data_IF_700853197468
#
_entry.id   IF_700853197468
#
_cell.length_a   1.000
_cell.length_b   1.000
_cell.length_c   1.000
_cell.angle_alpha   90.00
_cell.angle_beta   90.00
_cell.angle_gamma   90.00
#
_symmetry.space_group_name_H-M   'P 1'
#
loop_
_entity.id
_entity.type
_entity.pdbx_description
1 polymer ?
#
# COMPACT_ATOMS: atom_id res chain seq x y z
N UNK A 1 -15.25 21.06 -17.83
CA UNK A 1 -15.97 22.18 -16.85
C UNK A 1 -15.07 21.50 -15.81
N UNK A 2 -14.72 20.04 -15.42
CA UNK A 2 -13.99 19.60 -14.09
C UNK A 2 -12.71 20.64 -14.12
N UNK A 3 -12.19 20.64 -14.98
CA UNK A 3 -10.58 21.34 -15.40
C UNK A 3 -10.66 22.42 -14.67
N UNK A 4 -11.50 23.42 -15.30
CA UNK A 4 -11.40 24.97 -14.59
C UNK A 4 -11.76 25.26 -13.05
N UNK A 5 -12.31 24.17 -12.06
CA UNK A 5 -12.26 23.94 -10.66
C UNK A 5 -11.21 23.88 -9.88
N UNK A 6 -10.22 23.56 -10.18
CA UNK A 6 -8.96 23.06 -9.44
C UNK A 6 -8.09 23.58 -9.66
N UNK A 7 -7.91 24.99 -10.56
CA UNK A 7 -6.58 25.99 -10.18
C UNK A 7 -5.32 25.45 -10.76
N UNK A 8 -5.24 24.19 -11.27
CA UNK A 8 -4.06 23.11 -11.31
C UNK A 8 -3.21 24.10 -12.85
N UNK A 9 -2.83 25.10 -12.44
CA UNK A 9 -1.79 25.85 -13.92
C UNK A 9 -0.68 24.68 -13.95
N UNK A 10 -0.95 23.30 -13.98
CA UNK A 10 -0.16 22.71 -14.81
C UNK A 10 -0.22 22.77 -15.93
N UNK A 11 0.89 23.09 -17.04
CA UNK A 11 1.31 23.01 -18.35
C UNK A 11 1.43 21.74 -18.60
N UNK A 12 0.43 20.92 -18.84
CA UNK A 12 0.51 19.67 -19.05
C UNK A 12 0.99 20.05 -20.91
N UNK A 13 1.66 19.19 -21.25
CA UNK A 13 2.26 19.11 -22.48
C UNK A 13 1.12 19.00 -23.15
N UNK A 14 1.02 19.33 -24.74
CA UNK A 14 0.01 19.53 -25.64
C UNK A 14 -0.61 17.97 -25.92
N UNK A 15 0.53 17.23 -25.65
CA UNK A 15 0.32 15.14 -26.03
C UNK A 15 -0.43 14.77 -25.04
N UNK A 16 -0.32 15.28 -23.47
CA UNK A 16 -1.37 14.62 -22.77
C UNK A 16 -2.85 15.41 -22.72
N UNK A 17 -2.78 16.72 -23.30
CA UNK A 17 -4.48 17.32 -23.19
C UNK A 17 -4.61 16.10 -24.64
N UNK A 18 -4.43 16.12 -25.82
CA UNK A 18 -4.82 15.52 -26.99
C UNK A 18 -4.86 14.13 -25.84
N UNK A 19 -4.45 13.16 -25.46
CA UNK A 19 -4.43 11.72 -25.35
C UNK A 19 -6.28 12.00 -24.17
N UNK A 20 -6.04 12.92 -23.15
CA UNK A 20 -6.96 13.09 -22.44
C UNK A 20 -8.44 12.97 -23.53
N UNK A 21 -8.26 14.36 -24.33
CA UNK A 21 -9.33 14.33 -24.89
C UNK A 21 -10.00 13.36 -25.73
N UNK A 22 -8.94 12.31 -26.56
CA UNK A 22 -9.30 11.24 -27.08
C UNK A 22 -10.02 9.94 -26.02
N UNK A 23 -9.34 9.56 -25.07
CA UNK A 23 -9.44 9.25 -23.82
C UNK A 23 -11.38 9.25 -23.55
N UNK A 24 -11.65 11.06 -23.50
CA UNK A 24 -12.86 11.14 -22.99
C UNK A 24 -14.01 10.71 -24.32
N UNK A 25 -13.31 11.05 -25.74
CA UNK A 25 -13.97 10.40 -26.52
C UNK A 25 -14.33 9.18 -27.02
N UNK A 26 -13.52 8.44 -26.37
CA UNK A 26 -13.53 7.08 -26.54
C UNK A 26 -14.38 6.49 -25.42
N UNK A 27 -14.72 7.34 -24.26
CA UNK A 27 -15.61 6.76 -23.73
C UNK A 27 -16.72 7.56 -23.72
N UNK A 28 -16.75 7.82 -24.33
CA UNK A 28 -18.29 8.66 -24.77
C UNK A 28 -19.01 7.74 -26.27
N UNK A 29 -17.62 7.57 -26.99
CA UNK A 29 -18.23 6.56 -28.15
C UNK A 29 -19.08 5.44 -27.77
N UNK A 30 -18.32 4.51 -26.68
CA UNK A 30 -18.46 3.14 -26.01
C UNK A 30 -20.06 3.32 -25.08
N UNK A 31 -20.10 4.57 -24.60
CA UNK A 31 -21.03 4.59 -23.77
C UNK A 31 -22.37 5.12 -24.67
N UNK A 32 -22.49 5.59 -25.65
CA UNK A 32 -23.51 5.58 -26.90
C UNK A 32 -23.57 4.37 -27.44
N UNK A 33 -22.62 3.67 -27.75
CA UNK A 33 -22.85 1.95 -28.52
C UNK A 33 -23.66 1.47 -27.47
N UNK A 34 -23.09 1.55 -26.30
CA UNK A 34 -23.48 0.76 -24.81
C UNK A 34 -25.12 1.01 -24.95
N UNK A 35 -25.73 2.88 -25.09
CA UNK A 35 -26.40 2.63 -25.02
C UNK A 35 -27.68 2.55 -26.10
N UNK A 36 -27.18 2.43 -27.51
CA UNK A 36 -28.27 1.72 -28.30
C UNK A 36 -28.19 0.55 -28.61
N UNK A 37 -27.19 -0.15 -28.30
CA UNK A 37 -27.37 -1.84 -28.18
C UNK A 37 -28.56 -1.84 -26.92
N UNK A 38 -28.49 -1.44 -25.92
CA UNK A 38 -29.66 -1.65 -24.53
C UNK A 38 -30.86 -0.94 -25.15
N UNK A 39 -30.62 -0.26 -26.06
CA UNK A 39 -32.19 0.39 -26.80
C UNK A 39 -32.33 -0.48 -27.89
N UNK A 40 -31.83 -1.01 -28.75
CA UNK A 40 -32.25 -2.52 -29.55
C UNK A 40 -32.39 -3.33 -29.17
N UNK A 41 -32.07 -4.05 -27.82
CA UNK A 41 -32.50 -5.54 -26.87
C UNK A 41 -33.77 -4.91 -26.53
N UNK A 42 -34.30 -3.84 -25.71
CA UNK A 42 -35.20 -3.19 -25.22
C UNK A 42 -36.44 -3.29 -26.47
N UNK A 43 -36.21 -2.94 -27.60
CA UNK A 43 -36.94 -2.51 -28.46
C UNK A 43 -37.49 -4.11 -28.94
N UNK A 44 -36.48 -5.41 -29.10
CA UNK A 44 -36.78 -6.64 -29.50
C UNK A 44 -37.42 -7.39 -28.41
N UNK A 45 -36.94 -7.06 -27.12
CA UNK A 45 -37.96 -7.43 -25.83
C UNK A 45 -39.25 -6.86 -25.83
N UNK A 46 -39.65 -5.75 -26.14
CA UNK A 46 -40.98 -5.08 -26.22
C UNK A 46 -41.86 -5.54 -27.13
N UNK A 47 -40.80 -5.62 -28.66
CA UNK A 47 -41.77 -6.31 -29.84
C UNK A 47 -42.39 -7.95 -28.90
N UNK A 48 -41.36 -8.69 -29.00
CA UNK A 48 -41.64 -9.97 -28.51
C UNK A 48 -42.72 -10.09 -27.56
N UNK A 49 -42.78 -9.03 -26.47
CA UNK A 49 -44.13 -9.41 -25.11
C UNK A 49 -45.00 -8.79 -26.22
N UNK A 50 -45.39 -7.47 -27.28
CA UNK A 50 -46.47 -7.45 -27.67
C UNK A 50 -46.67 -8.44 -28.69
N UNK A 51 -45.96 -9.43 -29.41
CA UNK A 51 -46.75 -10.92 -30.14
C UNK A 51 -47.11 -11.75 -28.96
N UNK A 52 -46.29 -12.07 -27.96
CA UNK A 52 -46.73 -12.70 -27.18
C UNK A 52 -48.11 -12.47 -26.21
N UNK A 53 -48.44 -11.58 -26.03
CA UNK A 53 -49.56 -11.08 -25.25
C UNK A 53 -50.71 -11.37 -25.67
N UNK A 54 -51.60 -11.36 -26.87
CA UNK A 54 -52.70 -11.95 -27.82
C UNK A 54 -52.16 -13.73 -27.49
N UNK A 55 -51.03 -14.19 -28.18
CA UNK A 55 -51.13 -15.72 -28.07
C UNK A 55 -51.33 -16.16 -26.81
N UNK A 56 -51.00 -15.33 -25.86
CA UNK A 56 -51.16 -15.70 -24.80
C UNK A 56 -52.91 -15.77 -24.31
N UNK A 57 -53.19 -14.80 -24.35
CA UNK A 57 -54.99 -14.18 -24.22
C UNK A 57 -55.38 -14.97 -24.62
N UNK A 58 -54.96 -15.67 -26.03
CA UNK A 58 -56.19 -16.53 -27.05
C UNK A 58 -56.05 -17.94 -26.22
N UNK A 59 -54.60 -18.21 -26.07
CA UNK A 59 -54.65 -19.80 -24.94
C UNK A 59 -55.70 -19.64 -23.58
N UNK A 60 -55.78 -18.38 -22.74
CA UNK A 60 -56.83 -18.51 -21.69
C UNK A 60 -58.11 -18.34 -22.15
N UNK A 61 -58.62 -18.08 -23.12
CA UNK A 61 -59.69 -17.86 -23.46
C UNK A 61 -59.74 -19.41 -24.08
N UNK A 62 -59.14 -20.10 -24.50
CA UNK A 62 -59.57 -21.33 -25.10
C UNK A 62 -59.75 -22.06 -23.89
N UNK A 63 -58.52 -21.96 -22.62
CA UNK A 63 -58.57 -22.80 -21.77
C UNK A 63 -59.76 -22.09 -21.11
N UNK A 64 -60.38 -20.99 -20.89
CA UNK A 64 -61.61 -21.16 -20.27
C UNK A 64 -63.17 -21.68 -21.13
N UNK A 65 -62.85 -21.78 -22.39
CA UNK A 65 -63.93 -22.35 -22.86
C UNK A 65 -64.37 -23.89 -23.06
N UNK A 66 -62.87 -24.20 -22.68
CA UNK A 66 -62.57 -25.73 -22.54
C UNK A 66 -62.86 -25.72 -20.90
N UNK A 67 -62.87 -25.25 -20.06
CA UNK A 67 -63.69 -25.75 -19.06
C UNK A 67 -64.93 -25.22 -18.48
N UNK A 68 -65.51 -24.67 -19.07
CA UNK A 68 -67.09 -24.00 -19.63
C UNK A 68 -67.69 -25.48 -19.88
N UNK A 69 -66.55 -26.37 -20.82
CA UNK A 69 -67.26 -27.24 -21.32
C UNK A 69 -67.31 -28.48 -20.77
N UNK A 70 -66.34 -28.33 -19.64
CA UNK A 70 -66.22 -29.66 -18.64
C UNK A 70 -67.40 -29.50 -17.16
N UNK A 71 -68.08 -28.20 -17.34
CA UNK A 71 -69.29 -28.08 -16.23
C UNK A 71 -69.64 -29.40 -15.27
N UNK A 72 -68.75 -29.90 -14.79
CA UNK A 72 -69.46 -30.76 -13.22
C UNK A 72 -68.42 -30.16 -12.25
N UNK A 73 -68.61 -29.25 -12.11
CA UNK A 73 -68.23 -28.10 -10.93
C UNK A 73 -67.24 -28.72 -10.02
N UNK A 74 -67.10 -29.43 -9.18
CA UNK A 74 -66.31 -30.14 -8.46
C UNK A 74 -65.00 -31.05 -8.30
N UNK A 75 -64.98 -31.39 -9.54
CA UNK A 75 -63.67 -32.15 -10.64
C UNK A 75 -62.80 -30.75 -11.04
N UNK A 76 -62.86 -29.92 -11.62
CA UNK A 76 -62.66 -28.63 -12.00
C UNK A 76 -62.00 -27.69 -10.49
N UNK A 77 -62.85 -27.57 -9.80
CA UNK A 77 -61.89 -26.62 -8.83
C UNK A 77 -60.70 -27.48 -8.03
N UNK A 78 -61.30 -29.46 -7.76
CA UNK A 78 -60.22 -29.99 -7.04
C UNK A 78 -58.61 -29.90 -8.06
N UNK A 79 -58.99 -30.49 -9.80
CA UNK A 79 -57.66 -29.45 -10.51
C UNK A 79 -57.29 -28.34 -10.74
N UNK A 80 -57.95 -27.15 -10.04
CA UNK A 80 -57.58 -26.15 -10.06
C UNK A 80 -56.58 -25.97 -8.85
N UNK A 81 -56.77 -26.50 -7.80
CA UNK A 81 -55.95 -26.59 -6.67
C UNK A 81 -55.34 -27.32 -6.63
N UNK A 82 -54.82 -28.77 -7.33
CA UNK A 82 -53.93 -29.44 -7.30
C UNK A 82 -52.85 -28.69 -8.40
N UNK A 83 -53.82 -27.98 -9.43
CA UNK A 83 -52.49 -27.08 -10.57
C UNK A 83 -51.92 -26.05 -9.59
N UNK A 84 -52.58 -25.47 -8.49
CA UNK A 84 -51.59 -24.28 -7.81
C UNK A 84 -51.03 -25.38 -7.15
N UNK A 85 -51.33 -26.32 -6.69
CA UNK A 85 -50.44 -26.45 -5.50
C UNK A 85 -49.29 -27.00 -6.37
N UNK A 86 -49.19 -27.80 -7.34
CA UNK A 86 -48.29 -28.24 -8.23
C UNK A 86 -47.01 -27.18 -8.68
N UNK A 87 -47.86 -25.99 -8.62
CA UNK A 87 -47.29 -24.29 -9.32
C UNK A 87 -46.16 -24.26 -8.41
N UNK A 88 -47.01 -24.28 -7.29
CA UNK A 88 -46.00 -23.49 -5.90
C UNK A 88 -44.61 -24.70 -5.18
N UNK A 89 -45.46 -25.79 -5.58
CA UNK A 89 -44.40 -26.94 -5.38
C UNK A 89 -43.06 -26.21 -6.45
N UNK A 90 -43.88 -26.53 -7.59
CA UNK A 90 -42.02 -26.17 -8.21
C UNK A 90 -41.49 -24.75 -7.97
N UNK A 91 -42.14 -23.88 -8.13
CA UNK A 91 -41.65 -22.78 -6.98
C UNK A 91 -40.70 -23.14 -5.96
N UNK A 92 -41.10 -23.61 -5.30
CA UNK A 92 -40.57 -24.04 -3.91
C UNK A 92 -39.64 -24.65 -4.52
N UNK A 93 -39.64 -26.02 -5.29
CA UNK A 93 -38.30 -26.41 -5.63
C UNK A 93 -37.34 -25.92 -6.35
N UNK A 94 -37.20 -25.11 -7.09
CA UNK A 94 -36.55 -24.50 -7.71
C UNK A 94 -35.80 -23.10 -6.86
N UNK A 95 -36.86 -22.34 -5.79
CA UNK A 95 -35.73 -21.57 -4.56
C UNK A 95 -34.86 -22.30 -3.58
N UNK A 96 -35.28 -23.92 -3.69
CA UNK A 96 -34.68 -24.66 -3.23
C UNK A 96 -33.34 -25.33 -3.94
N UNK A 97 -33.13 -25.34 -4.70
CA UNK A 97 -32.31 -25.53 -5.87
C UNK A 97 -31.27 -24.87 -6.09
N UNK A 98 -31.83 -23.19 -5.81
CA UNK A 98 -30.86 -22.26 -5.73
C UNK A 98 -30.51 -21.42 -4.35
N UNK A 99 -30.82 -22.37 -3.12
CA UNK A 99 -30.65 -22.11 -2.16
C UNK A 99 -28.93 -23.06 -2.06
N UNK A 100 -29.25 -24.86 -2.76
CA UNK A 100 -28.92 -25.79 -2.64
C UNK A 100 -27.28 -25.12 -3.08
N UNK A 101 -27.55 -24.50 -4.52
CA UNK A 101 -26.23 -24.61 -5.00
C UNK A 101 -25.41 -22.75 -4.54
N UNK A 102 -25.96 -22.35 -3.85
CA UNK A 102 -25.29 -20.99 -3.35
C UNK A 102 -24.25 -21.88 -1.92
N UNK A 103 -25.12 -22.58 -1.26
CA UNK A 103 -24.60 -23.15 -0.39
C UNK A 103 -23.09 -24.19 -0.73
N UNK A 104 -23.47 -24.98 -1.92
CA UNK A 104 -22.19 -25.50 -2.64
C UNK A 104 -20.89 -24.68 -2.70
N UNK A 105 -21.89 -23.43 -3.29
CA UNK A 105 -20.73 -22.12 -3.66
C UNK A 105 -19.85 -22.10 -2.67
N UNK A 106 -20.48 -21.83 -1.66
CA UNK A 106 -19.90 -21.27 -0.01
C UNK A 106 -18.99 -22.20 0.42
N UNK A 107 -19.26 -23.19 0.20
CA UNK A 107 -18.36 -25.01 0.82
C UNK A 107 -17.16 -24.72 -0.09
N UNK A 108 -17.16 -24.79 -1.38
CA UNK A 108 -16.35 -24.16 -2.07
C UNK A 108 -15.03 -23.42 -1.91
N UNK A 109 -15.49 -22.25 -1.62
CA UNK A 109 -14.96 -21.19 -1.54
C UNK A 109 -14.13 -21.33 0.26
N UNK A 110 -14.87 -21.51 0.87
CA UNK A 110 -14.49 -22.03 2.21
C UNK A 110 -13.01 -23.03 1.92
N UNK A 111 -13.42 -23.93 1.33
CA UNK A 111 -12.26 -24.78 1.24
C UNK A 111 -11.09 -24.18 0.28
N UNK A 112 -11.30 -23.43 -0.86
CA UNK A 112 -10.10 -22.53 -1.15
C UNK A 112 -9.29 -21.58 -0.02
N UNK A 113 -10.16 -20.78 0.50
CA UNK A 113 -9.88 -19.80 1.34
C UNK A 113 -8.79 -20.83 2.51
N UNK A 114 -9.15 -22.01 2.62
CA UNK A 114 -8.69 -22.89 4.06
C UNK A 114 -7.15 -23.40 2.85
N UNK A 115 -7.04 -24.11 1.46
CA UNK A 115 -5.78 -23.72 1.18
C UNK A 115 -4.90 -22.69 0.75
N UNK A 116 -5.18 -21.59 0.52
CA UNK A 116 -4.91 -20.58 0.61
C UNK A 116 -4.09 -20.08 1.90
N UNK A 117 -4.89 -20.49 2.69
CA UNK A 117 -4.62 -19.74 4.20
C UNK A 117 -3.34 -20.71 4.83
N UNK A 118 -3.63 -22.00 4.47
CA UNK A 118 -2.43 -23.33 5.13
C UNK A 118 -1.50 -22.41 4.09
N UNK A 119 -1.37 -22.06 2.38
CA UNK A 119 -0.07 -21.79 1.92
C UNK A 119 0.61 -20.79 2.51
N UNK A 120 -0.34 -20.00 2.78
CA UNK A 120 0.34 -18.75 3.54
C UNK A 120 0.98 -19.08 4.43
N UNK A 121 0.49 -20.14 5.46
CA UNK A 121 1.48 -20.35 7.34
C UNK A 121 2.74 -21.00 6.38
N UNK A 122 2.56 -21.75 5.64
CA UNK A 122 3.23 -22.29 4.73
C UNK A 122 4.91 -21.27 4.83
N UNK A 123 4.66 -20.64 3.98
CA UNK A 123 5.50 -19.78 3.52
C UNK A 123 5.45 -18.40 4.24
N UNK A 124 4.93 -18.15 5.17
CA UNK A 124 5.68 -17.35 6.16
C UNK A 124 6.62 -18.00 7.34
N UNK A 125 6.32 -19.15 7.21
CA UNK A 125 6.87 -20.41 8.28
C UNK A 125 8.20 -20.51 7.80
N UNK A 126 8.13 -20.75 6.24
CA UNK A 126 9.67 -20.61 5.70
C UNK A 126 10.51 -19.62 5.24
N UNK A 127 9.37 -18.43 5.62
CA UNK A 127 10.46 -17.26 5.39
C UNK A 127 10.98 -16.72 6.57
N UNK A 128 10.57 -16.88 8.08
CA UNK A 128 10.75 -16.70 9.46
C UNK A 128 12.30 -17.79 9.80
N UNK A 129 12.23 -19.19 9.12
CA UNK A 129 13.32 -19.86 9.25
C UNK A 129 14.64 -19.46 8.17
N UNK A 130 14.42 -18.75 7.27
CA UNK A 130 15.06 -18.36 6.11
C UNK A 130 15.85 -16.94 6.93
N UNK A 131 14.56 -16.15 7.25
CA UNK A 131 15.73 -14.92 8.14
C UNK A 131 16.31 -15.11 9.71
N UNK A 132 15.65 -16.24 10.39
CA UNK A 132 17.11 -17.00 10.94
C UNK A 132 17.90 -17.79 10.99
N UNK A 133 18.15 -18.37 9.95
CA UNK A 133 19.32 -18.96 8.99
C UNK A 133 20.39 -18.08 8.70
N UNK A 134 19.69 -16.97 7.96
CA UNK A 134 20.39 -15.83 7.83
C UNK A 134 20.85 -15.01 8.86
N UNK A 135 20.37 -15.12 9.75
CA UNK A 135 20.70 -14.24 10.77
C UNK A 135 21.89 -14.80 11.92
N UNK A 136 21.90 -16.08 11.48
CA UNK A 136 22.96 -17.17 12.60
C UNK A 136 24.18 -16.93 11.71
N UNK A 137 24.03 -17.16 10.28
CA UNK A 137 25.43 -17.27 9.66
C UNK A 137 26.27 -16.11 9.36
N UNK A 138 27.50 -16.51 10.26
CA UNK A 138 28.64 -15.54 9.75
C UNK A 138 28.98 -15.29 8.68
N UNK A 139 29.13 -13.92 8.83
CA UNK A 139 29.90 -13.57 7.26
C UNK A 139 28.98 -13.16 6.10
N UNK A 140 27.46 -13.11 6.76
CA UNK A 140 26.55 -12.89 6.74
C UNK A 140 26.16 -11.21 6.14
N UNK A 141 25.95 -10.30 5.67
CA UNK A 141 25.65 -8.86 5.29
C UNK A 141 24.72 -8.26 6.70
N UNK A 142 23.88 -8.90 6.69
CA UNK A 142 22.81 -8.83 7.57
C UNK A 142 23.68 -8.38 8.70
N UNK A 143 24.36 -9.24 9.45
CA UNK A 143 25.19 -9.51 10.48
C UNK A 143 26.33 -8.34 10.43
N UNK A 144 26.93 -7.97 9.51
CA UNK A 144 27.66 -6.94 9.12
C UNK A 144 27.26 -5.39 9.66
N UNK A 145 25.50 -5.38 8.97
CA UNK A 145 25.23 -4.17 9.22
C UNK A 145 24.58 -4.10 10.89
N UNK A 146 24.14 -5.77 11.52
CA UNK A 146 24.30 -5.00 12.64
C UNK A 146 24.98 -4.61 13.37
N UNK A 147 26.27 -5.15 12.99
CA UNK A 147 27.53 -4.83 13.56
C UNK A 147 28.04 -3.50 13.82
N UNK A 148 27.96 -3.05 12.25
CA UNK A 148 28.27 -1.64 11.84
C UNK A 148 26.98 -0.50 13.11
N UNK A 149 25.80 -1.25 12.80
CA UNK A 149 24.71 -0.08 13.01
C UNK A 149 24.81 0.03 14.48
N UNK A 150 25.19 -1.10 15.58
CA UNK A 150 25.64 -0.82 17.11
C UNK A 150 26.93 -0.28 17.20
N UNK A 151 28.10 -0.62 16.85
CA UNK A 151 29.10 0.70 16.61
C UNK A 151 29.19 2.10 16.48
N UNK A 152 28.32 2.33 15.18
CA UNK A 152 27.63 3.73 14.98
C UNK A 152 26.90 4.21 16.36
N UNK A 153 26.02 3.71 16.61
CA UNK A 153 24.87 3.78 18.11
C UNK A 153 25.79 3.94 19.29
N UNK A 154 26.84 3.19 19.93
CA UNK A 154 27.64 3.10 20.60
C UNK A 154 28.42 4.39 20.13
N UNK A 155 28.78 4.72 18.95
CA UNK A 155 29.98 5.87 19.29
C UNK A 155 28.81 7.19 19.79
N UNK A 156 27.89 7.49 18.97
CA UNK A 156 27.48 8.35 19.50
C UNK A 156 26.71 9.02 20.86
N UNK A 157 26.06 7.96 21.09
CA UNK A 157 25.05 7.24 22.53
C UNK A 157 25.77 6.66 23.32
N UNK A 158 26.88 6.16 23.32
CA UNK A 158 27.42 5.39 24.39
C UNK A 158 26.56 4.07 24.89
N UNK A 159 25.40 3.91 24.09
CA UNK A 159 24.65 2.81 24.49
C UNK A 159 24.57 1.92 23.54
N UNK A 160 24.20 0.64 23.33
CA UNK A 160 24.05 -0.61 22.89
C UNK A 160 22.80 -0.55 22.13
N UNK A 161 22.98 -1.28 20.55
CA UNK A 161 21.56 -0.89 19.82
C UNK A 161 21.42 -3.02 19.06
N UNK A 162 20.01 -2.97 19.15
CA UNK A 162 19.84 -4.44 18.38
C UNK A 162 19.02 -3.99 16.99
N UNK A 163 19.38 -4.65 16.05
CA UNK A 163 18.28 -4.26 14.79
C UNK A 163 18.16 -6.06 14.94
N UNK A 164 17.02 -5.47 14.45
CA UNK A 164 16.01 -7.41 14.70
C UNK A 164 15.30 -7.09 12.94
N UNK A 165 15.00 -8.39 12.56
CA UNK A 165 14.15 -8.48 11.40
C UNK A 165 12.87 -9.64 11.98
N UNK A 166 11.46 -9.24 11.60
CA UNK A 166 10.67 -10.23 12.21
C UNK A 166 9.49 -9.91 10.76
N UNK A 167 9.39 -11.36 10.48
CA UNK A 167 8.23 -11.48 9.53
C UNK A 167 6.48 -10.73 10.04
N UNK A 168 6.22 -9.81 8.97
CA UNK A 168 4.99 -9.20 9.89
C UNK A 168 3.63 -9.97 9.28
N UNK A 169 2.38 -10.33 9.88
CA UNK A 169 1.40 -10.69 9.49
C UNK A 169 1.01 -10.91 7.88
N UNK A 170 1.61 -9.53 7.17
CA UNK A 170 0.83 -9.50 5.76
C UNK A 170 2.24 -10.52 4.63
N UNK A 171 3.18 -10.98 5.93
CA UNK A 171 4.24 -11.41 4.89
C UNK A 171 5.64 -10.49 4.69
N UNK A 172 5.11 -9.44 5.11
CA UNK A 172 6.86 -8.15 4.90
C UNK A 172 7.87 -8.63 5.75
N UNK A 173 8.55 -8.32 5.71
CA UNK A 173 10.24 -7.80 6.40
C UNK A 173 9.62 -6.53 7.23
N UNK A 174 9.83 -6.74 8.45
CA UNK A 174 9.88 -5.47 9.52
C UNK A 174 11.23 -5.87 10.17
N UNK A 175 11.93 -4.24 10.17
CA UNK A 175 12.86 -4.24 10.75
C UNK A 175 12.70 -3.12 12.05
N UNK A 176 12.83 -3.88 13.00
CA UNK A 176 12.95 -3.38 14.10
C UNK A 176 14.48 -2.32 14.91
N UNK A 177 14.39 -1.75 15.14
CA UNK A 177 16.06 -0.66 16.13
C UNK A 177 15.46 -0.50 17.58
N UNK A 178 16.07 -0.97 18.59
CA UNK A 178 15.77 -0.53 19.74
C UNK A 178 17.02 -0.50 20.49
N UNK A 179 17.18 0.42 21.46
CA UNK A 179 18.31 0.64 22.55
C UNK A 179 18.32 -0.47 23.70
N UNK A 180 19.35 -1.27 23.95
CA UNK A 180 19.32 -1.78 25.24
C UNK A 180 20.66 -1.47 25.68
N UNK A 181 20.08 -1.83 27.11
CA UNK A 181 21.13 -1.48 28.57
C UNK A 181 22.50 -3.05 28.33
N UNK A 182 23.24 -2.56 29.00
CA UNK A 182 24.15 -3.30 29.40
C UNK A 182 23.28 -4.77 29.79
N UNK A 183 22.43 -5.06 29.61
CA UNK A 183 21.73 -6.40 30.20
C UNK A 183 21.11 -6.96 28.62
N UNK A 184 21.51 -5.84 27.85
CA UNK A 184 20.56 -6.78 26.35
C UNK A 184 19.00 -6.71 26.42
N UNK A 185 18.55 -5.71 27.46
CA UNK A 185 16.77 -5.62 27.77
C UNK A 185 17.11 -3.85 27.23
N UNK A 186 15.66 -3.65 26.56
CA UNK A 186 15.19 -3.35 25.68
C UNK A 186 14.74 -1.45 26.80
N UNK A 187 15.52 -0.32 26.03
CA UNK A 187 15.29 0.42 27.38
C UNK A 187 13.95 1.95 26.60
N UNK A 188 13.29 2.56 27.44
CA UNK A 188 12.71 3.15 26.95
C UNK A 188 12.83 4.26 26.06
N UNK A 189 14.38 4.76 26.08
CA UNK A 189 15.30 5.78 25.44
C UNK A 189 15.20 5.51 23.77
N UNK A 190 14.93 4.52 23.16
CA UNK A 190 14.70 4.12 21.78
C UNK A 190 13.24 4.47 21.63
N UNK A 191 12.39 4.75 22.44
CA UNK A 191 11.16 5.60 21.85
C UNK A 191 10.91 6.77 21.38
N UNK A 192 11.96 7.53 22.19
CA UNK A 192 11.64 9.36 21.63
C UNK A 192 11.86 9.60 19.77
N UNK A 193 11.68 10.31 19.66
CA UNK A 193 11.09 10.53 18.01
C UNK A 193 13.19 11.32 17.82
N UNK A 194 13.42 11.99 18.79
CA UNK A 194 15.45 11.73 18.17
C UNK A 194 15.71 10.76 17.93
N UNK A 195 15.96 9.97 19.03
CA UNK A 195 16.33 8.60 19.03
C UNK A 195 16.13 8.18 17.75
N UNK A 196 14.79 7.58 17.82
CA UNK A 196 13.83 6.70 16.14
C UNK A 196 15.11 7.52 14.92
N UNK A 197 15.43 9.14 14.74
CA UNK A 197 15.91 9.86 13.66
C UNK A 197 17.60 9.45 13.64
N UNK A 198 18.21 9.57 14.88
CA UNK A 198 19.32 8.33 15.06
C UNK A 198 19.86 7.39 14.83
N UNK A 199 18.74 6.56 14.73
CA UNK A 199 18.90 4.63 14.42
C UNK A 199 18.61 4.81 13.23
N UNK A 200 17.95 5.87 12.60
CA UNK A 200 17.95 5.48 11.03
C UNK A 200 19.01 6.20 9.98
N UNK A 201 19.70 6.80 10.63
CA UNK A 201 20.65 7.41 10.26
C UNK A 201 21.75 6.67 10.51
N UNK A 202 21.65 6.24 11.47
CA UNK A 202 22.80 4.62 11.57
C UNK A 202 22.51 3.18 11.25
N UNK A 203 21.26 2.92 10.88
CA UNK A 203 20.67 2.13 9.95
C UNK A 203 21.49 2.42 8.34
N UNK A 204 21.31 3.60 7.65
CA UNK A 204 21.63 4.09 6.57
C UNK A 204 23.42 3.70 6.14
N UNK A 205 23.68 4.45 7.23
CA UNK A 205 25.09 4.12 6.99
C UNK A 205 25.90 3.10 7.27
N UNK A 206 25.06 1.70 8.26
CA UNK A 206 25.65 0.75 8.19
C UNK A 206 25.55 -0.04 6.79
N UNK A 207 24.62 0.12 6.02
CA UNK A 207 23.93 -0.23 4.80
C UNK A 207 24.64 0.06 3.94
N UNK A 208 25.50 1.24 3.94
CA UNK A 208 26.52 1.58 2.90
C UNK A 208 27.87 1.34 3.40
N UNK A 209 28.14 1.10 4.70
CA UNK A 209 29.60 0.65 4.75
C UNK A 209 29.68 -1.22 4.37
N UNK A 210 28.37 -1.38 5.10
CA UNK A 210 28.75 -3.27 4.25
C UNK A 210 28.40 -3.33 3.13
N UNK A 211 28.17 -2.48 1.89
CA UNK A 211 28.08 -2.56 0.33
C UNK A 211 29.35 -1.63 -0.11
N UNK A 212 30.37 -0.99 0.79
CA UNK A 212 31.13 -0.26 0.31
C UNK A 212 31.77 -0.90 -0.51
N UNK A 213 32.16 -2.33 -0.56
CA UNK A 213 32.90 -3.08 -2.14
C UNK A 213 32.13 -3.54 -3.02
N UNK A 214 31.56 -2.99 -3.41
CA UNK A 214 30.27 -3.00 -4.62
C UNK A 214 29.51 -1.70 -5.07
N UNK A 215 29.15 -2.72 -6.03
CA UNK A 215 28.66 -1.26 -6.86
C UNK A 215 27.18 -1.20 -6.35
N UNK A 216 27.17 0.03 -5.26
CA UNK A 216 26.28 0.34 -4.37
C UNK A 216 26.01 2.22 -4.53
N UNK A 217 24.92 2.47 -4.15
CA UNK A 217 25.12 4.19 -3.57
C UNK A 217 25.80 4.56 -2.95
N UNK A 218 26.71 5.24 -3.04
CA UNK A 218 27.49 5.83 -1.70
C UNK A 218 27.58 6.71 -0.97
N UNK A 219 25.98 7.35 -1.00
CA UNK A 219 25.32 8.85 -0.21
C UNK A 219 24.47 8.64 0.42
N UNK A 220 23.87 9.27 1.31
CA UNK A 220 23.37 9.42 1.57
C UNK A 220 22.43 10.36 2.58
N UNK A 221 20.93 10.94 2.64
CA UNK A 221 20.33 12.38 2.57
C UNK A 221 19.24 12.30 4.18
N UNK A 222 20.16 13.13 4.65
CA UNK A 222 19.26 13.24 6.59
C UNK A 222 18.84 14.55 6.67
N UNK A 223 17.80 14.76 6.79
CA UNK A 223 17.23 16.17 6.82
C UNK A 223 17.13 16.30 8.73
N UNK A 224 17.37 17.88 9.29
CA UNK A 224 17.48 18.11 10.41
C UNK A 224 18.09 16.84 11.14
N UNK A 225 19.25 17.03 11.21
CA UNK A 225 20.40 15.90 11.63
C UNK A 225 20.40 16.09 13.21
N UNK A 226 20.90 17.31 13.65
CA UNK A 226 21.23 17.50 15.15
C UNK A 226 19.58 17.82 15.91
N UNK A 227 18.44 18.02 15.25
CA UNK A 227 17.18 18.68 16.10
C UNK A 227 17.39 17.35 17.06
N UNK A 228 17.25 18.54 18.51
CA UNK A 228 16.84 17.66 19.84
C UNK A 228 17.96 16.78 19.96
N UNK A 229 19.07 16.63 19.46
CA UNK A 229 20.11 15.85 20.35
C UNK A 229 21.03 16.90 21.19
N UNK A 230 21.66 15.98 22.07
CA UNK A 230 22.35 16.58 22.99
C UNK A 230 23.64 16.83 22.37
N UNK A 231 24.50 18.12 22.86
CA UNK A 231 25.39 18.79 22.33
C UNK A 231 26.69 17.74 22.41
N UNK A 232 27.23 16.73 23.45
CA UNK A 232 28.00 15.61 23.11
C UNK A 232 27.34 14.17 21.79
N UNK A 233 26.44 14.37 21.51
CA UNK A 233 25.58 13.22 20.79
C UNK A 233 25.96 13.77 19.24
N UNK A 234 25.63 15.47 19.36
CA UNK A 234 25.89 15.73 17.82
C UNK A 234 27.26 15.98 17.63
N UNK A 235 28.46 16.07 18.75
CA UNK A 235 29.85 16.39 17.87
C UNK A 235 30.11 14.78 17.47
N UNK A 236 29.65 14.06 18.63
CA UNK A 236 30.14 12.46 18.36
C UNK A 236 29.58 11.80 17.00
N UNK A 237 28.03 12.30 15.95
CA UNK A 237 27.86 11.94 15.33
C UNK A 237 28.87 12.82 14.18
N UNK A 238 28.87 13.86 14.35
CA UNK A 238 29.64 14.55 13.42
C UNK A 238 31.18 13.69 13.16
N UNK A 239 31.56 13.62 14.16
CA UNK A 239 32.80 12.78 13.67
C UNK A 239 32.40 11.45 13.11
N UNK A 240 31.62 10.94 13.58
CA UNK A 240 30.92 9.57 12.93
C UNK A 240 31.21 9.83 11.64
N UNK A 241 30.08 10.85 11.04
CA UNK A 241 29.43 11.59 9.57
C UNK A 241 31.90 11.46 8.76
N UNK A 242 32.41 12.15 9.54
CA UNK A 242 33.44 12.12 8.96
C UNK A 242 34.17 11.50 8.59
N UNK A 243 34.29 10.27 9.72
CA UNK A 243 34.76 9.01 9.62
C UNK A 243 34.13 7.72 8.17
N UNK A 244 33.21 8.06 8.23
CA UNK A 244 32.56 7.62 6.99
C UNK A 244 32.24 8.05 6.10
N UNK A 245 32.82 9.77 5.78
CA UNK A 245 33.44 10.52 4.27
C UNK A 245 34.69 10.03 4.25
N UNK A 246 35.57 9.90 4.95
CA UNK A 246 37.15 9.12 4.76
C UNK A 246 37.34 7.81 4.52
N UNK A 247 35.95 6.66 4.49
CA UNK A 247 35.46 5.82 3.58
C UNK A 247 35.27 5.69 2.20
N UNK A 248 35.04 6.89 1.80
CA UNK A 248 34.82 7.65 0.84
C UNK A 248 32.60 7.41 0.29
N UNK A 249 32.37 7.30 1.15
CA UNK A 249 30.68 7.33 1.44
C UNK A 249 30.52 9.26 1.54
N UNK A 250 29.46 9.37 1.19
CA UNK A 250 28.64 11.01 0.73
C UNK A 250 27.75 11.17 1.80
N UNK A 251 27.59 10.86 3.09
CA UNK A 251 26.80 11.63 4.27
C UNK A 251 26.25 13.21 3.64
N UNK A 252 25.24 13.30 3.29
CA UNK A 252 24.52 14.93 3.13
C UNK A 252 23.71 15.35 3.86
N UNK A 253 23.99 15.87 5.00
CA UNK A 253 23.03 16.45 5.82
C UNK A 253 22.64 17.92 5.76
N UNK A 254 21.50 18.11 6.50
CA UNK A 254 20.77 19.31 6.54
C UNK A 254 20.56 19.67 8.33
N UNK A 255 20.58 21.23 8.31
CA UNK A 255 20.64 21.36 9.74
C UNK A 255 20.29 22.61 9.87
N UNK A 256 19.80 23.70 11.15
CA UNK A 256 19.64 24.69 11.29
C UNK A 256 20.77 25.05 11.80
N UNK A 257 21.43 26.45 11.95
CA UNK A 257 22.37 27.34 12.38
C UNK A 257 21.79 26.78 14.10
N UNK A 258 21.08 27.29 14.53
CA UNK A 258 20.15 26.99 15.78
C UNK A 258 20.55 25.81 16.64
N UNK A 259 20.63 24.54 15.83
CA UNK A 259 20.98 23.43 15.80
C UNK A 259 22.26 22.97 16.41
N UNK A 260 22.95 23.59 15.56
CA UNK A 260 24.98 23.87 16.01
C UNK A 260 25.11 24.23 17.23
N UNK A 261 25.49 23.31 18.40
CA UNK A 261 26.03 24.59 19.64
C UNK A 261 27.03 25.41 19.26
N UNK A 262 26.77 26.22 20.27
CA UNK A 262 28.18 27.44 20.04
C UNK A 262 29.42 27.17 20.50
N UNK A 263 29.59 26.12 21.39
CA UNK A 263 30.85 25.27 21.36
C UNK A 263 31.98 24.92 20.52
N UNK A 264 30.91 24.39 19.05
CA UNK A 264 31.42 23.48 18.21
C UNK A 264 31.74 24.59 17.10
N UNK A 265 31.56 25.88 17.33
CA UNK A 265 32.21 26.90 16.20
C UNK A 265 33.48 27.18 16.60
N UNK A 266 34.27 26.58 17.80
CA UNK A 266 35.67 26.94 18.11
C UNK A 266 36.29 25.55 18.79
N UNK A 267 35.60 25.01 18.56
CA UNK A 267 36.16 23.22 18.78
C UNK A 267 36.84 22.79 17.19
N UNK A 268 37.87 21.75 17.74
CA UNK A 268 37.96 20.71 16.12
C UNK A 268 37.62 19.88 15.62
N UNK A 269 36.18 19.83 16.54
CA UNK A 269 34.38 19.36 16.30
C UNK A 269 33.91 20.29 15.47
N UNK A 270 34.13 21.69 15.08
CA UNK A 270 33.11 22.62 14.43
C UNK A 270 32.87 21.96 13.18
N UNK A 271 32.09 22.75 12.30
CA UNK A 271 31.44 22.17 10.74
C UNK A 271 32.61 23.14 10.39
N UNK A 272 33.41 22.86 9.17
CA UNK A 272 34.20 23.24 8.84
C UNK A 272 33.85 24.03 7.38
N UNK A 273 33.82 25.22 7.27
CA UNK A 273 33.38 25.74 5.99
C UNK A 273 33.55 25.53 4.54
N UNK A 274 34.10 24.47 4.34
CA UNK A 274 34.90 23.29 3.52
C UNK A 274 33.58 22.30 3.39
N UNK A 275 33.11 21.91 4.09
CA UNK A 275 32.24 20.76 4.68
C UNK A 275 30.65 21.50 4.62
N UNK A 276 30.42 22.81 4.05
CA UNK A 276 29.07 23.44 3.67
C UNK A 276 29.15 23.84 2.42
N UNK A 277 28.30 22.71 1.69
CA UNK A 277 28.11 22.61 0.27
C UNK A 277 26.73 24.51 -0.47
N UNK A 278 25.96 24.27 0.23
CA UNK A 278 24.75 25.53 0.73
C UNK A 278 24.35 26.15 1.73
N UNK A 279 24.21 27.18 1.77
CA UNK A 279 23.57 27.89 3.03
C UNK A 279 22.35 28.14 2.22
N UNK A 280 21.00 27.78 2.97
CA UNK A 280 19.72 28.48 2.49
C UNK A 280 19.12 28.99 3.41
N UNK A 281 18.38 30.46 2.88
CA UNK A 281 17.93 31.66 4.05
C UNK A 281 16.33 31.86 2.86
N UNK A 282 15.36 32.74 3.89
CA UNK A 282 14.42 33.26 3.46
C UNK A 282 14.73 34.59 2.62
N UNK A 283 15.51 35.18 2.74
CA UNK A 283 15.96 36.25 2.32
C UNK A 283 16.24 36.37 0.61
N UNK A 284 15.21 36.29 -0.17
CA UNK A 284 15.46 36.75 -1.60
C UNK A 284 15.22 35.11 -1.98
N UNK A 285 15.34 35.02 -3.46
CA UNK A 285 15.52 33.75 -4.27
C UNK A 285 16.98 33.21 -4.52
N UNK A 286 18.11 34.04 -3.78
CA UNK A 286 19.30 33.61 -4.09
C UNK A 286 19.49 32.12 -2.66
N UNK A 287 18.85 32.32 -1.75
CA UNK A 287 18.60 31.75 -0.69
C UNK A 287 17.85 30.39 -0.78
N UNK A 288 17.43 29.99 -2.16
CA UNK A 288 16.09 28.41 -2.23
C UNK A 288 16.84 27.90 -3.04
N UNK A 289 16.97 26.44 -2.32
CA UNK A 289 17.40 25.00 -2.93
C UNK A 289 17.00 25.43 -4.73
N UNK A 290 15.76 25.54 -5.07
CA UNK A 290 15.13 25.20 -6.11
C UNK A 290 14.99 26.53 -7.09
N UNK A 291 15.60 27.89 -6.68
CA UNK A 291 15.15 29.17 -7.14
C UNK A 291 13.90 29.08 -7.66
N UNK A 292 12.67 28.61 -7.41
CA UNK A 292 11.63 29.09 -7.30
C UNK A 292 10.57 30.18 -6.83
N UNK A 293 9.88 30.40 -7.54
CA UNK A 293 8.60 31.92 -7.01
C UNK A 293 8.13 31.65 -5.92
N UNK A 294 8.01 32.25 -4.80
CA UNK A 294 7.66 32.50 -3.46
C UNK A 294 6.01 31.95 -3.93
N UNK A 295 5.69 31.03 -2.91
CA UNK A 295 3.92 30.19 -3.22
C UNK A 295 3.23 31.83 -2.71
#
# INVERSE_FOLDING_TARGET
MLLRRLDIAVAFPDQLKKDFEQLIEFNRAISQERRDYLLEQRTETEERLQALTPELESLQRERARLFEFLDGSDTIEKYKEVSNQVISIRADIASLDRQREALSQIVHLRQEKRQVQERRNHLQTAIEQDVLVQSETAGNRYREIQQYFDEIVHDVLDEHALLSVTVASTGSLEFSAEIVDSTGAETSAGRGFTFKKLLCIAFDLAVLRTYLGQQFPRFSFHDGVFESLEPRAKRRLISVLRQYADLGLQPVITTLDSDLPEAISSSPDAIETSEVVCTLHDDGAEGRLFRTKSF
#
